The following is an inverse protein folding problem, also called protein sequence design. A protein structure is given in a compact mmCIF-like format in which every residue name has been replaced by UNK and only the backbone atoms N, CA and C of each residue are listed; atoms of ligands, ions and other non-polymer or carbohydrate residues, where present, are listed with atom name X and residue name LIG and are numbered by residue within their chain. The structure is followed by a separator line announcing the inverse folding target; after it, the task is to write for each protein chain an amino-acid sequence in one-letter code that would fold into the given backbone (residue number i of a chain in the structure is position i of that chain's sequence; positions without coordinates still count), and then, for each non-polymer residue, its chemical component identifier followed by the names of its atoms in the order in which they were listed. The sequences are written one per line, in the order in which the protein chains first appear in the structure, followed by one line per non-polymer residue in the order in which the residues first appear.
data_IF_000643547055
#
_entry.id   IF_000643547055
#
_cell.length_a   1.000
_cell.length_b   1.000
_cell.length_c   1.000
_cell.angle_alpha   90.00
_cell.angle_beta   90.00
_cell.angle_gamma   90.00
#
_symmetry.space_group_name_H-M   'P 1'
#
loop_
_entity.id
_entity.type
_entity.pdbx_description
1 polymer ?
#
# COMPACT_ATOMS: atom_id res chain seq x y z
N UNK A 1 5.87 2.47 -15.98
CA UNK A 1 6.05 1.41 -15.05
C UNK A 1 6.19 2.34 -13.67
N UNK A 2 5.15 1.84 -13.20
CA UNK A 2 4.71 2.69 -11.58
C UNK A 2 5.81 2.43 -10.28
N UNK A 3 7.12 3.08 -10.48
CA UNK A 3 7.45 2.80 -9.04
C UNK A 3 6.83 3.16 -7.85
N UNK A 4 6.42 2.41 -6.35
CA UNK A 4 5.92 3.14 -5.21
C UNK A 4 7.15 4.01 -5.54
N UNK A 5 6.83 5.38 -5.10
CA UNK A 5 7.96 6.31 -4.37
C UNK A 5 7.37 6.79 -3.57
N UNK A 6 8.35 7.42 -2.51
CA UNK A 6 7.67 8.19 -1.29
C UNK A 6 6.70 9.62 -1.98
N UNK A 7 6.88 10.11 -2.91
CA UNK A 7 5.84 11.33 -3.36
C UNK A 7 4.57 10.87 -3.75
N UNK A 8 4.65 9.30 -4.12
CA UNK A 8 3.51 8.96 -4.53
C UNK A 8 2.55 8.68 -3.41
N UNK A 9 3.08 7.71 -2.54
CA UNK A 9 2.36 7.77 -1.03
C UNK A 9 2.06 8.55 -0.45
N UNK A 10 2.86 9.76 -0.50
CA UNK A 10 2.03 11.33 0.50
C UNK A 10 0.81 12.09 -0.48
N UNK A 11 0.70 11.70 -1.67
CA UNK A 11 -0.38 12.16 -2.90
C UNK A 11 -1.04 11.14 -2.31
N UNK A 12 -0.99 10.04 -2.09
CA UNK A 12 -2.45 8.63 -2.25
C UNK A 12 -3.50 8.81 -1.62
N UNK A 13 -4.62 8.58 -1.47
CA UNK A 13 -5.62 9.08 -0.70
C UNK A 13 -5.72 8.16 0.13
N UNK A 14 -6.07 8.86 1.61
CA UNK A 14 -5.96 8.43 2.83
C UNK A 14 -7.47 8.59 3.24
N UNK A 15 -7.96 7.90 4.05
CA UNK A 15 -9.36 7.70 4.52
C UNK A 15 -9.66 6.77 5.57
N UNK A 16 -10.52 7.08 6.44
CA UNK A 16 -11.20 5.91 7.14
C UNK A 16 -12.30 4.76 6.49
N UNK A 17 -11.41 3.55 6.47
CA UNK A 17 -12.33 2.56 5.42
C UNK A 17 -13.88 2.36 6.36
N UNK A 18 -14.82 1.68 5.84
CA UNK A 18 -16.24 1.42 6.33
C UNK A 18 -15.93 0.53 7.27
N UNK A 19 -14.65 -0.20 7.64
CA UNK A 19 -14.65 -1.11 9.15
C UNK A 19 -14.14 -0.07 10.13
N UNK A 20 -13.87 1.14 10.13
CA UNK A 20 -13.45 1.78 10.93
C UNK A 20 -11.80 1.97 11.01
N UNK A 21 -10.76 1.71 10.01
CA UNK A 21 -9.61 1.54 10.37
C UNK A 21 -8.82 2.18 9.09
N UNK A 22 -8.08 2.86 9.82
CA UNK A 22 -6.82 4.32 8.73
C UNK A 22 -6.42 3.40 7.54
N UNK A 23 -6.66 3.74 5.88
CA UNK A 23 -6.30 3.25 4.91
C UNK A 23 -5.76 4.74 4.07
N UNK A 24 -4.60 3.78 3.70
CA UNK A 24 -3.92 3.86 2.26
C UNK A 24 -4.28 3.48 0.90
N UNK A 25 -4.46 4.27 0.21
CA UNK A 25 -5.19 3.41 -1.12
C UNK A 25 -3.96 3.73 -2.13
N UNK A 26 -3.70 2.81 -2.45
CA UNK A 26 -2.71 2.51 -3.67
C UNK A 26 -3.10 1.67 -5.00
N UNK A 27 -4.36 2.00 -5.41
CA UNK A 27 -5.21 1.07 -6.52
C UNK A 27 -4.43 1.77 -7.91
N UNK A 28 -4.47 0.65 -8.78
CA UNK A 28 -4.41 1.49 -10.33
C UNK A 28 -3.37 1.82 -10.28
N UNK A 29 -2.12 1.59 -9.59
CA UNK A 29 -0.77 2.68 -9.80
C UNK A 29 0.27 1.50 -10.64
N UNK A 30 0.26 0.65 -11.46
CA UNK A 30 0.86 -0.22 -12.02
C UNK A 30 1.78 -0.22 -11.32
N UNK A 31 2.15 -0.47 -9.85
CA UNK A 31 3.20 -0.79 -9.14
C UNK A 31 3.65 -2.80 -9.23
N UNK A 32 4.61 -2.79 -9.79
CA UNK A 32 5.55 -3.82 -9.72
C UNK A 32 6.25 -4.62 -8.70
N UNK A 33 6.53 -3.74 -7.49
CA UNK A 33 7.22 -3.56 -6.20
C UNK A 33 6.89 -3.21 -5.26
N UNK A 34 6.42 -3.80 -4.10
CA UNK A 34 6.25 -3.20 -2.51
C UNK A 34 8.07 -2.53 -2.45
N UNK A 35 8.02 -0.90 -2.45
CA UNK A 35 8.96 -0.37 -1.62
C UNK A 35 8.38 0.67 -1.34
N UNK A 36 9.40 1.20 0.03
CA UNK A 36 9.55 2.71 0.30
C UNK A 36 8.30 2.84 1.59
N UNK A 37 7.53 1.65 1.84
CA UNK A 37 6.55 1.70 2.96
C UNK A 37 6.95 2.46 4.21
N UNK A 38 8.32 3.06 4.33
CA UNK A 38 9.00 3.47 5.82
C UNK A 38 8.36 4.86 5.88
N UNK A 39 8.01 5.40 4.80
CA UNK A 39 7.32 6.98 4.86
C UNK A 39 5.81 6.73 5.34
N UNK A 40 5.41 5.76 5.16
CA UNK A 40 4.02 5.69 5.80
C UNK A 40 4.35 5.79 7.52
N UNK A 41 5.37 5.88 7.79
CA UNK A 41 5.07 6.27 9.55
C UNK A 41 4.38 5.76 9.98
N UNK A 42 4.20 4.15 10.07
CA UNK A 42 2.70 3.32 11.18
C UNK A 42 1.83 3.54 10.90
N UNK A 43 1.37 5.00 10.21
CA UNK A 43 0.19 5.26 10.51
C UNK A 43 -1.19 4.78 10.18
N UNK A 44 -1.06 3.52 9.03
CA UNK A 44 -2.31 2.88 8.64
C UNK A 44 -2.40 1.65 9.04
N UNK A 45 -3.90 1.34 9.22
CA UNK A 45 -3.92 0.14 9.70
C UNK A 45 -4.03 -0.63 8.22
N UNK A 46 -4.48 -0.62 7.15
CA UNK A 46 -5.05 -0.85 5.86
C UNK A 46 -4.25 -0.24 4.79
N UNK A 47 -3.84 -1.19 4.17
CA UNK A 47 -2.88 -0.48 2.14
C UNK A 47 -3.69 -1.15 1.78
N UNK A 48 -4.02 -0.71 0.51
CA UNK A 48 -5.13 -1.15 -0.24
C UNK A 48 -4.06 -1.19 -1.79
N UNK A 49 -3.43 -2.11 -2.14
CA UNK A 49 -3.03 -2.67 -3.82
C UNK A 49 -3.62 -3.02 -4.35
N UNK A 50 -4.59 -3.24 -4.61
CA UNK A 50 -5.75 -3.74 -5.70
C UNK A 50 -5.15 -2.84 -6.81
N UNK A 51 -5.04 -4.05 -7.70
CA UNK A 51 -5.24 -4.06 -9.71
C UNK A 51 -3.64 -3.38 -9.75
N UNK A 52 -2.48 -3.95 -9.82
CA UNK A 52 -1.02 -3.70 -9.68
C UNK A 52 -0.44 -4.92 -10.30
N UNK A 53 0.91 -4.22 -10.41
CA UNK A 53 1.84 -5.59 -11.31
C UNK A 53 2.74 -6.32 -10.28
N UNK A 54 2.18 -6.30 -8.81
CA UNK A 54 3.02 -7.08 -8.17
C UNK A 54 3.07 -8.16 -7.79
N UNK A 55 4.43 -8.82 -8.36
CA UNK A 55 4.69 -9.95 -8.22
C UNK A 55 5.50 -10.93 -6.75
N UNK A 56 5.52 -10.29 -6.45
CA UNK A 56 5.98 -10.68 -4.51
C UNK A 56 5.58 -9.76 -3.15
N UNK A 57 5.57 -10.60 -2.71
CA UNK A 57 5.39 -9.82 -1.26
C UNK A 57 6.77 -9.77 0.11
N UNK A 58 7.31 -9.12 -0.59
CA UNK A 58 8.53 -8.52 0.21
C UNK A 58 8.71 -7.26 0.29
N UNK A 59 10.07 -6.19 0.89
CA UNK A 59 10.00 -5.22 0.79
C UNK A 59 9.62 -4.70 2.19
N UNK A 60 8.91 -4.82 2.99
CA UNK A 60 7.76 -4.40 4.11
C UNK A 60 8.64 -3.94 5.19
N UNK A 61 8.66 -2.92 5.37
CA UNK A 61 9.54 -2.45 7.31
C UNK A 61 8.68 -2.94 7.86
N UNK A 62 9.36 -2.39 9.65
CA UNK A 62 8.25 -2.76 10.33
C UNK A 62 7.45 -2.09 10.68
N UNK A 63 6.30 -2.27 10.49
CA UNK A 63 4.55 -1.58 10.23
C UNK A 63 3.87 -2.48 11.30
N UNK A 64 3.92 -2.37 13.07
CA UNK A 64 3.12 -2.72 13.91
C UNK A 64 1.79 -2.54 13.40
N UNK A 65 1.47 -1.76 13.17
CA UNK A 65 -0.13 -1.30 13.32
C UNK A 65 -0.67 -2.26 11.84
N UNK A 66 0.02 -2.14 10.83
CA UNK A 66 -0.76 -2.52 9.78
C UNK A 66 -1.16 -3.82 9.92
N UNK A 67 -2.41 -4.29 9.69
CA UNK A 67 -3.01 -5.42 10.10
C UNK A 67 -3.55 -5.95 8.95
N UNK A 68 -4.39 -5.12 7.86
CA UNK A 68 -4.81 -5.55 6.80
C UNK A 68 -4.12 -5.32 5.35
N UNK A 69 -4.35 -5.90 4.24
CA UNK A 69 -3.56 -5.88 3.04
C UNK A 69 -4.55 -6.23 2.09
N UNK A 70 -5.45 -5.22 0.80
CA UNK A 70 -5.84 -5.99 -0.12
C UNK A 70 -4.52 -6.04 -1.39
N UNK A 71 -4.86 -7.28 -2.18
CA UNK A 71 -4.07 -7.76 -2.96
C UNK A 71 -4.71 -8.32 -3.99
N UNK A 72 -6.12 -7.74 -4.27
CA UNK A 72 -6.57 -8.43 -5.50
C UNK A 72 -6.25 -8.17 -6.56
N UNK A 73 -6.01 -8.85 -7.88
CA UNK A 73 -5.61 -8.39 -9.12
C UNK A 73 -4.25 -7.89 -9.19
N UNK A 74 -3.59 -8.63 -8.69
CA UNK A 74 -1.94 -8.73 -8.75
C UNK A 74 -1.55 -10.16 -9.50
N UNK A 75 0.21 -10.14 -9.35
CA UNK A 75 0.90 -11.52 -10.35
C UNK A 75 1.70 -11.92 -9.29
N UNK A 76 0.89 -12.04 -7.93
CA UNK A 76 1.59 -12.75 -6.77
C UNK A 76 1.88 -14.23 -7.02
#
# INVERSE_FOLDING_TARGET
MGRLTPELIEVAPQYLNPVGQYELCLRDLKIPVIENLGVTLNQFDTIDFTNNDIRKLDGFPFLPKLKTMYLANNHI
#
